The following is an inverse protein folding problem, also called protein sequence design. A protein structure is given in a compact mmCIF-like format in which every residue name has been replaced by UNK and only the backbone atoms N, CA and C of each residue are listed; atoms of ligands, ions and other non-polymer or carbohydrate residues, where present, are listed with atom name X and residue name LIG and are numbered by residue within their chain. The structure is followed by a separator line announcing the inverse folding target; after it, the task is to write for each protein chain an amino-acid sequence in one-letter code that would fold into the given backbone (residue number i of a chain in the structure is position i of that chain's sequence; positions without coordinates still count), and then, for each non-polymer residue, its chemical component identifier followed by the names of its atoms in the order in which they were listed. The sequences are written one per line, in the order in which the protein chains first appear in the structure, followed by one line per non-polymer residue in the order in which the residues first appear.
data_IF_835671668262
#
_entry.id   IF_835671668262
#
_cell.length_a   1.000
_cell.length_b   1.000
_cell.length_c   1.000
_cell.angle_alpha   90.00
_cell.angle_beta   90.00
_cell.angle_gamma   90.00
#
_symmetry.space_group_name_H-M   'P 1'
#
loop_
_entity.id
_entity.type
_entity.pdbx_description
1 polymer ?
#
# COMPACT_ATOMS: atom_id res chain seq x y z
N UNK A 1 -69.02 25.59 -34.23
CA UNK A 1 -69.20 25.04 -32.99
C UNK A 1 -67.47 24.31 -32.57
N UNK A 2 -67.03 25.74 -31.75
CA UNK A 2 -65.54 25.24 -31.31
C UNK A 2 -65.50 23.95 -29.89
N UNK A 3 -65.12 23.45 -30.33
CA UNK A 3 -64.71 22.00 -29.17
C UNK A 3 -63.96 22.75 -28.15
N UNK A 4 -64.33 23.12 -27.34
CA UNK A 4 -63.45 23.67 -26.07
C UNK A 4 -62.47 21.79 -25.80
N UNK A 5 -61.19 21.87 -25.96
CA UNK A 5 -60.38 20.82 -25.01
C UNK A 5 -59.72 21.56 -24.27
N UNK A 6 -60.72 20.92 -22.77
CA UNK A 6 -59.97 21.07 -21.51
C UNK A 6 -58.87 20.33 -21.32
N UNK A 7 -57.29 20.91 -21.78
CA UNK A 7 -56.38 19.52 -21.08
C UNK A 7 -56.35 19.77 -19.55
N UNK A 8 -56.35 19.17 -18.72
CA UNK A 8 -56.28 18.75 -17.91
C UNK A 8 -54.56 18.36 -17.55
N UNK A 9 -53.95 18.94 -17.41
CA UNK A 9 -52.63 18.75 -17.36
C UNK A 9 -52.35 18.15 -16.03
N UNK A 10 -51.81 16.61 -15.60
CA UNK A 10 -51.99 16.60 -14.44
C UNK A 10 -50.38 17.03 -13.98
N UNK A 11 -50.43 18.08 -13.25
CA UNK A 11 -48.69 17.94 -12.78
C UNK A 11 -48.74 17.32 -11.16
N UNK A 12 -48.95 15.74 -11.49
CA UNK A 12 -48.84 15.22 -10.03
C UNK A 12 -47.34 15.27 -9.70
N UNK A 13 -46.48 15.77 -8.73
CA UNK A 13 -45.44 15.94 -8.25
C UNK A 13 -44.83 14.49 -8.51
N UNK A 14 -43.66 14.65 -9.74
CA UNK A 14 -43.43 13.19 -10.18
C UNK A 14 -42.81 12.42 -8.55
N UNK A 15 -43.31 11.70 -7.76
CA UNK A 15 -42.43 10.81 -6.88
C UNK A 15 -42.23 9.39 -7.74
N UNK A 16 -41.06 9.78 -9.04
CA UNK A 16 -41.61 8.67 -9.77
C UNK A 16 -39.68 8.57 -9.72
N UNK A 17 -39.49 7.44 -10.49
CA UNK A 17 -39.14 6.52 -10.94
C UNK A 17 -38.13 7.49 -12.06
N UNK A 18 -37.12 8.24 -12.16
CA UNK A 18 -36.85 8.77 -13.86
C UNK A 18 -36.57 7.43 -14.78
N UNK A 19 -37.87 7.50 -15.44
CA UNK A 19 -38.01 6.40 -16.38
C UNK A 19 -36.66 6.99 -17.23
N UNK A 20 -35.42 6.53 -17.20
CA UNK A 20 -34.22 7.30 -17.97
C UNK A 20 -34.78 6.55 -19.61
N UNK A 21 -34.39 7.27 -20.69
CA UNK A 21 -34.87 6.73 -21.85
C UNK A 21 -33.19 5.44 -22.28
N UNK A 22 -33.54 4.39 -22.86
CA UNK A 22 -32.63 3.88 -22.84
C UNK A 22 -31.48 4.26 -23.48
N UNK A 23 -30.51 3.90 -22.85
CA UNK A 23 -29.18 4.80 -22.73
C UNK A 23 -28.27 4.88 -21.93
N UNK A 24 -28.51 6.47 -21.07
CA UNK A 24 -27.93 6.83 -20.27
C UNK A 24 -28.95 7.58 -19.81
N UNK A 25 -28.64 8.34 -18.05
CA UNK A 25 -29.37 9.40 -17.64
C UNK A 25 -28.42 10.50 -18.13
N UNK A 26 -28.54 11.43 -18.63
CA UNK A 26 -27.85 13.36 -19.08
C UNK A 26 -28.12 13.84 -17.48
N UNK A 27 -27.66 14.18 -16.82
CA UNK A 27 -27.95 15.25 -16.21
C UNK A 27 -27.44 17.03 -16.37
N UNK A 28 -27.09 16.81 -17.85
CA UNK A 28 -26.69 17.92 -18.25
C UNK A 28 -26.20 18.69 -17.56
N UNK A 29 -24.60 18.55 -17.06
CA UNK A 29 -24.13 19.16 -16.07
C UNK A 29 -25.17 19.98 -14.66
N UNK A 30 -25.88 19.03 -14.30
CA UNK A 30 -26.73 18.76 -13.43
C UNK A 30 -26.03 18.20 -11.90
N UNK A 31 -26.42 18.44 -10.95
CA UNK A 31 -26.04 17.40 -9.68
C UNK A 31 -26.76 16.18 -9.41
N UNK A 32 -26.64 15.26 -8.98
CA UNK A 32 -26.94 14.25 -8.37
C UNK A 32 -27.15 14.23 -7.16
N UNK A 33 -27.92 14.74 -6.10
CA UNK A 33 -28.99 15.40 -4.91
C UNK A 33 -29.16 13.62 -4.44
N UNK A 34 -28.39 13.01 -3.07
CA UNK A 34 -28.42 11.65 -2.55
C UNK A 34 -29.27 11.84 -1.44
N UNK A 35 -29.47 13.09 -0.86
CA UNK A 35 -29.87 13.00 0.44
C UNK A 35 -31.29 13.91 0.52
N UNK A 36 -32.16 13.85 2.01
CA UNK A 36 -33.22 14.56 1.68
C UNK A 36 -33.15 16.17 1.94
N UNK A 37 -32.14 16.30 2.68
CA UNK A 37 -31.63 18.14 3.09
C UNK A 37 -30.61 18.65 2.07
N UNK A 38 -30.23 17.88 0.93
CA UNK A 38 -29.82 18.24 -0.44
C UNK A 38 -28.12 19.06 -0.31
N UNK A 39 -27.63 17.96 0.73
CA UNK A 39 -26.27 18.56 1.07
C UNK A 39 -25.41 17.63 0.44
N UNK A 40 -25.49 16.52 0.57
CA UNK A 40 -24.76 15.59 -0.17
C UNK A 40 -24.90 15.41 -1.80
N UNK A 41 -24.64 15.23 -2.84
CA UNK A 41 -24.82 15.13 -3.90
C UNK A 41 -23.36 15.00 -4.67
N UNK A 42 -23.41 13.80 -6.10
CA UNK A 42 -22.54 14.19 -6.88
C UNK A 42 -22.85 14.76 -8.33
N UNK A 43 -21.19 16.06 -8.60
CA UNK A 43 -21.30 17.25 -9.02
C UNK A 43 -20.81 16.76 -10.11
N UNK A 44 -21.30 17.53 -11.60
CA UNK A 44 -20.58 17.16 -12.59
C UNK A 44 -20.73 18.56 -13.22
N UNK A 45 -20.98 19.79 -12.81
CA UNK A 45 -20.92 20.83 -13.09
C UNK A 45 -19.42 21.58 -14.09
N UNK A 46 -17.97 20.79 -13.28
CA UNK A 46 -17.14 21.21 -14.03
C UNK A 46 -16.84 19.93 -14.99
N UNK A 47 -16.43 20.56 -16.25
CA UNK A 47 -15.53 19.41 -17.23
C UNK A 47 -14.63 18.61 -16.67
N UNK A 48 -14.90 17.28 -16.85
CA UNK A 48 -13.82 16.36 -17.25
C UNK A 48 -13.83 16.14 -15.63
N UNK A 49 -14.51 16.41 -14.11
CA UNK A 49 -14.70 16.47 -13.14
C UNK A 49 -15.39 15.36 -12.28
N UNK A 50 -16.04 14.51 -11.55
CA UNK A 50 -16.82 14.34 -10.93
C UNK A 50 -16.68 14.67 -9.73
N UNK A 51 -17.31 15.67 -8.39
CA UNK A 51 -16.61 16.19 -7.52
C UNK A 51 -17.73 15.26 -6.35
N UNK A 52 -17.71 14.84 -5.33
CA UNK A 52 -18.42 14.62 -4.12
C UNK A 52 -18.29 15.63 -3.29
N UNK A 53 -19.81 15.92 -2.79
CA UNK A 53 -20.05 16.82 -1.74
C UNK A 53 -20.23 16.20 -1.01
N UNK A 54 -20.02 15.82 0.40
CA UNK A 54 -20.79 15.43 1.53
C UNK A 54 -21.00 16.44 3.16
N UNK A 55 -22.26 16.73 3.56
CA UNK A 55 -22.71 17.77 4.55
C UNK A 55 -22.08 19.07 4.11
N UNK A 56 -22.42 18.99 2.68
CA UNK A 56 -22.42 20.53 1.95
C UNK A 56 -20.87 21.31 1.62
N UNK A 57 -20.12 19.89 2.28
CA UNK A 57 -18.45 20.27 1.75
C UNK A 57 -18.07 19.80 0.46
N UNK A 58 -17.32 19.84 -0.36
CA UNK A 58 -16.47 19.57 -1.80
C UNK A 58 -15.07 18.52 -1.15
N UNK A 59 -15.80 17.27 -0.67
CA UNK A 59 -14.80 16.68 0.39
C UNK A 59 -13.49 15.66 -0.70
N UNK A 60 -13.65 15.80 -2.26
CA UNK A 60 -12.95 15.32 -3.51
C UNK A 60 -13.33 15.02 -4.63
N UNK A 61 -12.78 14.76 -5.47
CA UNK A 61 -13.67 14.78 -6.60
C UNK A 61 -12.33 13.80 -7.30
N UNK A 62 -12.47 12.77 -8.71
CA UNK A 62 -12.24 12.41 -10.06
C UNK A 62 -12.12 13.31 -11.11
N UNK A 63 -10.92 13.11 -11.63
CA UNK A 63 -10.65 14.27 -12.72
C UNK A 63 -9.20 13.44 -13.29
N UNK A 64 -9.20 13.43 -14.95
CA UNK A 64 -8.99 13.23 -15.92
C UNK A 64 -7.97 13.91 -16.52
N UNK A 65 -6.16 14.26 -15.97
CA UNK A 65 -5.20 14.66 -16.32
C UNK A 65 -4.30 13.64 -16.77
N UNK A 66 -4.03 14.36 -18.43
CA UNK A 66 -3.28 14.18 -19.22
C UNK A 66 -3.28 12.23 -19.47
N UNK A 67 -4.84 12.03 -19.50
CA UNK A 67 -4.74 10.73 -19.35
C UNK A 67 -4.71 9.73 -17.77
N UNK A 68 -4.19 11.03 -16.83
CA UNK A 68 -4.19 10.03 -15.98
C UNK A 68 -5.56 10.34 -14.96
N UNK A 69 -5.77 9.03 -14.22
CA UNK A 69 -7.07 8.71 -13.39
C UNK A 69 -6.53 9.52 -11.93
N UNK A 70 -7.30 10.65 -11.49
CA UNK A 70 -6.79 10.91 -10.60
C UNK A 70 -7.75 11.62 -9.52
N UNK A 71 -7.44 11.20 -8.00
CA UNK A 71 -8.09 11.28 -7.25
C UNK A 71 -7.20 11.90 -6.34
N UNK A 72 -8.60 13.59 -5.67
CA UNK A 72 -8.20 14.41 -5.41
C UNK A 72 -8.50 14.50 -3.85
N UNK A 73 -8.38 14.64 -2.71
CA UNK A 73 -9.34 15.34 -1.17
C UNK A 73 -9.27 16.87 -1.61
N UNK A 74 -10.29 17.03 -1.47
CA UNK A 74 -11.04 18.47 -1.54
C UNK A 74 -10.72 19.44 -0.78
N UNK A 75 -10.58 19.22 0.26
CA UNK A 75 -10.11 20.19 1.22
C UNK A 75 -8.75 20.37 1.90
N UNK A 76 -8.62 21.50 2.15
CA UNK A 76 -6.92 22.14 2.64
C UNK A 76 -6.83 21.18 3.70
N UNK A 77 -5.51 20.23 3.94
CA UNK A 77 -4.86 19.62 5.06
C UNK A 77 -5.37 18.52 5.31
N UNK A 78 -6.75 17.69 4.39
CA UNK A 78 -7.14 16.77 5.04
C UNK A 78 -7.20 15.06 3.72
N UNK A 79 -7.17 14.26 4.73
CA UNK A 79 -6.48 13.18 3.98
C UNK A 79 -6.95 12.31 2.87
N UNK A 80 -6.36 11.16 2.13
CA UNK A 80 -7.35 10.21 1.41
C UNK A 80 -7.00 9.09 2.52
N UNK A 81 -8.41 8.41 2.99
CA UNK A 81 -7.97 7.45 4.28
C UNK A 81 -8.99 6.32 3.36
N UNK A 82 -8.19 5.29 3.93
CA UNK A 82 -8.50 3.80 3.80
C UNK A 82 -8.93 3.31 4.49
N UNK A 83 -10.12 2.97 5.06
CA UNK A 83 -10.57 2.40 6.01
C UNK A 83 -11.73 1.02 5.23
N UNK A 84 -11.28 -0.41 6.59
CA UNK A 84 -11.74 -1.61 6.40
C UNK A 84 -12.15 -2.06 8.09
N UNK A 85 -12.89 -3.04 7.99
CA UNK A 85 -13.21 -4.03 9.53
C UNK A 85 -12.40 -5.25 8.98
N UNK A 86 -11.84 -5.41 10.37
CA UNK A 86 -11.17 -6.59 10.84
C UNK A 86 -11.92 -7.09 11.60
N UNK A 87 -11.98 -8.37 11.76
CA UNK A 87 -12.93 -9.07 12.84
C UNK A 87 -13.99 -8.72 13.73
N UNK A 88 -14.87 -7.59 12.88
CA UNK A 88 -15.59 -6.49 13.72
C UNK A 88 -15.15 -5.23 14.14
N UNK A 89 -13.86 -5.35 14.17
CA UNK A 89 -13.56 -3.62 14.20
C UNK A 89 -13.08 -2.97 13.27
N UNK A 90 -13.22 -1.58 13.18
CA UNK A 90 -13.47 -0.42 12.47
C UNK A 90 -11.82 -0.17 12.56
N UNK A 91 -10.89 -0.61 11.16
CA UNK A 91 -9.67 -0.37 10.86
C UNK A 91 -9.43 0.87 10.24
N UNK A 92 -7.92 1.77 10.37
CA UNK A 92 -7.30 2.79 9.16
C UNK A 92 -6.48 1.49 8.72
N UNK A 93 -6.70 0.90 7.41
CA UNK A 93 -5.47 0.57 6.64
C UNK A 93 -4.59 1.61 6.20
N UNK A 94 -5.00 2.27 5.41
CA UNK A 94 -3.55 3.51 5.19
C UNK A 94 -4.35 5.09 4.64
N UNK A 95 -3.47 5.79 5.07
CA UNK A 95 -3.76 6.93 5.26
C UNK A 95 -2.90 7.74 4.23
N UNK A 96 -2.94 8.75 3.21
CA UNK A 96 -2.09 9.49 2.46
C UNK A 96 -2.41 11.14 3.26
N UNK A 97 -1.55 11.45 3.98
CA UNK A 97 -1.35 12.88 4.50
C UNK A 97 -1.08 13.92 4.20
N UNK A 98 -2.34 14.52 3.65
CA UNK A 98 -1.75 15.80 3.00
C UNK A 98 -1.28 17.11 3.80
N UNK A 99 -1.75 17.23 5.23
CA UNK A 99 -0.67 17.78 5.98
C UNK A 99 0.68 17.82 5.76
N UNK A 100 1.24 16.59 5.75
CA UNK A 100 2.69 16.08 5.76
C UNK A 100 3.40 16.24 4.80
N UNK A 101 2.90 16.50 3.17
CA UNK A 101 3.34 16.78 2.54
C UNK A 101 3.01 14.91 1.31
N UNK A 102 1.76 14.67 1.78
CA UNK A 102 1.55 13.31 1.22
C UNK A 102 2.39 12.10 1.64
N UNK A 103 2.71 12.09 3.08
CA UNK A 103 3.29 10.97 3.61
C UNK A 103 2.34 9.25 3.73
N UNK A 104 2.25 8.93 3.24
CA UNK A 104 2.25 7.56 3.49
C UNK A 104 2.22 6.88 4.91
N UNK A 105 1.18 6.55 5.26
CA UNK A 105 0.82 5.78 6.29
C UNK A 105 0.21 4.40 6.34
N UNK A 106 1.17 3.38 6.73
CA UNK A 106 0.17 2.23 6.54
C UNK A 106 0.19 1.16 8.06
N UNK A 107 -0.83 0.36 8.17
CA UNK A 107 -1.23 0.51 10.07
C UNK A 107 -0.33 -0.75 10.18
N UNK A 108 0.06 -2.20 9.77
CA UNK A 108 0.83 -2.94 9.90
C UNK A 108 2.11 -3.03 8.87
N UNK A 109 2.02 -2.98 7.60
CA UNK A 109 3.07 -3.10 6.67
C UNK A 109 3.10 -3.34 5.13
N UNK A 110 3.91 -3.52 4.62
CA UNK A 110 3.82 -3.64 3.16
C UNK A 110 4.24 -5.07 2.94
N UNK A 111 3.15 -5.59 2.13
CA UNK A 111 3.76 -7.07 1.92
C UNK A 111 4.56 -7.62 0.39
N UNK A 112 5.72 -8.33 0.45
CA UNK A 112 6.03 -8.48 -0.67
C UNK A 112 6.04 -9.54 -0.97
N UNK A 113 6.29 -9.74 -2.14
CA UNK A 113 5.52 -11.00 -3.08
C UNK A 113 6.62 -12.32 -2.73
N UNK A 114 6.72 -13.33 -1.94
CA UNK A 114 7.37 -14.66 -1.95
C UNK A 114 8.39 -14.74 -3.13
N UNK A 115 7.84 -14.79 -3.97
CA UNK A 115 9.04 -14.43 -5.25
C UNK A 115 9.89 -13.07 -5.73
N UNK A 116 10.75 -12.86 -5.51
CA UNK A 116 11.01 -11.36 -6.04
C UNK A 116 11.02 -10.76 -7.56
N UNK A 117 10.25 -9.87 -8.00
CA UNK A 117 10.00 -9.40 -8.82
C UNK A 117 11.25 -8.36 -9.55
N UNK A 118 12.06 -8.38 -9.87
CA UNK A 118 13.43 -7.41 -9.78
C UNK A 118 12.49 -6.27 -10.06
N UNK A 119 13.34 -4.99 -9.94
CA UNK A 119 13.09 -3.91 -10.94
C UNK A 119 14.10 -3.16 -10.92
N UNK A 120 14.43 -2.21 -11.94
CA UNK A 120 15.57 -1.71 -12.37
C UNK A 120 15.68 -0.20 -11.71
N UNK A 121 14.87 0.20 -11.27
CA UNK A 121 14.71 1.48 -10.71
C UNK A 121 15.94 1.50 -9.22
N UNK A 122 16.69 2.74 -9.94
CA UNK A 122 17.47 2.17 -8.58
C UNK A 122 17.29 3.20 -7.25
N UNK A 123 15.94 3.65 -7.32
CA UNK A 123 15.03 4.03 -5.93
C UNK A 123 13.94 3.68 -5.71
N UNK A 124 13.73 1.90 -6.08
CA UNK A 124 12.67 1.65 -5.72
C UNK A 124 13.09 0.06 -5.01
N UNK A 125 12.52 0.06 -3.54
CA UNK A 125 12.52 -0.72 -2.73
C UNK A 125 11.94 -1.98 -3.63
N UNK A 126 12.29 -2.68 -3.90
CA UNK A 126 11.48 -4.41 -4.69
C UNK A 126 12.11 -5.25 -3.89
N UNK A 127 12.71 -5.22 -3.08
CA UNK A 127 12.78 -6.93 -2.18
C UNK A 127 13.07 -6.61 -0.89
N UNK A 128 12.22 -6.94 -0.42
CA UNK A 128 12.58 -7.01 1.46
C UNK A 128 12.46 -8.87 1.61
N UNK A 129 13.23 -9.15 2.46
CA UNK A 129 13.41 -11.01 2.88
C UNK A 129 13.89 -11.04 3.99
N UNK A 130 13.00 -12.04 5.18
CA UNK A 130 13.59 -11.97 6.41
C UNK A 130 13.31 -13.51 6.40
N UNK A 131 14.33 -14.88 7.12
CA UNK A 131 14.81 -15.85 7.08
C UNK A 131 15.35 -16.17 8.30
N UNK A 132 15.97 -17.58 8.18
CA UNK A 132 17.08 -18.53 9.05
C UNK A 132 17.60 -19.20 7.75
N UNK A 133 19.15 -19.46 8.54
CA UNK A 133 19.76 -20.72 7.77
C UNK A 133 20.48 -20.91 8.63
N UNK A 134 21.60 -22.18 7.98
CA UNK A 134 22.35 -22.78 9.16
C UNK A 134 23.69 -22.56 8.91
N UNK A 135 24.54 -21.87 9.45
CA UNK A 135 25.59 -21.91 9.67
C UNK A 135 26.69 -23.14 9.69
N UNK A 136 27.50 -23.00 8.80
CA UNK A 136 28.64 -23.80 8.74
C UNK A 136 30.26 -23.43 9.08
N UNK A 137 31.03 -23.91 9.87
CA UNK A 137 32.48 -23.62 10.05
C UNK A 137 33.43 -24.74 9.17
N UNK A 138 33.87 -24.62 8.07
CA UNK A 138 34.31 -25.17 7.09
C UNK A 138 34.04 -26.92 7.48
N UNK A 139 34.75 -28.43 7.98
CA UNK A 139 34.01 -29.61 8.09
C UNK A 139 33.78 -29.71 9.28
N UNK A 140 33.66 -28.73 10.21
CA UNK A 140 33.57 -29.17 11.77
C UNK A 140 32.45 -29.44 11.96
N UNK A 141 32.19 -30.40 12.66
CA UNK A 141 30.73 -30.75 13.38
C UNK A 141 30.80 -29.58 14.72
N UNK A 142 29.60 -28.79 14.46
CA UNK A 142 29.24 -27.77 15.51
C UNK A 142 28.05 -28.35 16.20
N UNK A 143 28.41 -28.31 17.93
CA UNK A 143 27.29 -28.71 18.71
C UNK A 143 25.67 -27.97 18.78
N UNK A 144 26.12 -26.70 18.16
CA UNK A 144 24.52 -26.20 18.26
C UNK A 144 25.32 -24.73 17.68
N UNK A 145 24.16 -24.32 16.50
CA UNK A 145 24.38 -23.57 15.60
C UNK A 145 22.93 -22.69 15.01
N UNK A 146 22.58 -21.71 14.71
CA UNK A 146 21.93 -20.92 14.34
C UNK A 146 22.02 -19.44 13.43
N UNK A 147 21.52 -19.09 12.57
CA UNK A 147 21.32 -18.20 11.61
C UNK A 147 19.95 -17.29 11.22
N UNK A 148 20.01 -16.16 11.36
CA UNK A 148 18.75 -15.33 10.29
C UNK A 148 19.41 -14.18 10.03
N UNK A 149 18.65 -13.79 8.90
CA UNK A 149 19.05 -12.74 7.93
C UNK A 149 18.08 -12.08 7.91
N UNK A 150 18.41 -10.65 7.31
CA UNK A 150 17.30 -9.64 6.80
C UNK A 150 17.87 -8.84 5.54
N UNK A 151 17.23 -9.26 4.28
CA UNK A 151 17.92 -8.95 2.87
C UNK A 151 16.97 -7.54 3.05
N UNK A 152 17.62 -6.28 2.47
CA UNK A 152 17.17 -5.16 1.77
C UNK A 152 17.42 -4.68 0.36
N UNK A 153 16.81 -5.27 -0.93
CA UNK A 153 17.11 -5.02 -1.89
C UNK A 153 18.90 -6.05 -2.16
N UNK A 154 19.73 -5.32 -2.19
CA UNK A 154 21.27 -5.84 -2.29
C UNK A 154 22.34 -6.50 -1.11
N UNK A 155 21.52 -5.38 -0.15
CA UNK A 155 22.06 -5.47 1.22
C UNK A 155 21.58 -6.85 1.92
N UNK A 156 22.61 -7.49 2.47
CA UNK A 156 22.00 -8.35 3.64
C UNK A 156 23.17 -8.62 4.80
N UNK A 157 22.01 -8.08 5.82
CA UNK A 157 22.43 -8.27 7.07
C UNK A 157 22.27 -9.70 7.62
N UNK A 158 22.88 -10.32 8.20
CA UNK A 158 23.57 -12.02 8.75
C UNK A 158 23.61 -11.67 10.25
N UNK A 159 23.03 -12.76 11.30
CA UNK A 159 23.99 -12.47 12.41
C UNK A 159 23.39 -14.35 12.84
N UNK A 160 24.42 -14.72 12.89
CA UNK A 160 24.26 -16.30 13.70
C UNK A 160 25.29 -16.85 14.88
N UNK A 161 24.81 -17.40 15.28
CA UNK A 161 25.58 -18.18 16.84
C UNK A 161 26.19 -19.77 15.80
N UNK A 162 27.44 -19.85 17.04
CA UNK A 162 27.91 -21.28 16.30
C UNK A 162 28.61 -22.15 17.59
N UNK A 163 28.51 -22.96 18.14
CA UNK A 163 28.60 -24.14 18.92
C UNK A 163 30.05 -24.83 18.48
N UNK A 164 31.20 -24.89 18.44
CA UNK A 164 32.22 -25.18 18.22
C UNK A 164 32.68 -26.24 18.89
N UNK A 165 31.96 -26.16 20.27
CA UNK A 165 33.14 -27.34 21.22
C UNK A 165 34.43 -27.22 21.95
N UNK A 166 35.06 -28.19 21.92
CA UNK A 166 36.32 -28.06 22.52
C UNK A 166 37.43 -28.28 21.03
N UNK A 167 37.89 -27.39 20.47
CA UNK A 167 38.76 -27.95 19.24
C UNK A 167 39.95 -27.49 19.40
N UNK A 168 40.83 -28.50 19.22
CA UNK A 168 42.28 -28.69 18.95
C UNK A 168 43.07 -28.33 17.41
N UNK A 169 43.44 -27.43 17.48
CA UNK A 169 44.20 -26.83 16.14
C UNK A 169 43.73 -25.57 15.98
N UNK A 170 44.68 -24.74 15.33
CA UNK A 170 44.52 -23.25 14.74
C UNK A 170 43.89 -23.34 13.27
N UNK A 171 43.25 -23.48 13.00
CA UNK A 171 43.16 -23.21 11.39
C UNK A 171 42.05 -22.09 11.02
N UNK A 172 42.53 -22.00 9.99
CA UNK A 172 41.45 -20.58 8.97
C UNK A 172 39.82 -20.99 9.24
N UNK A 173 39.47 -20.11 9.73
CA UNK A 173 37.79 -20.32 9.91
C UNK A 173 37.13 -19.71 8.90
N UNK A 174 36.54 -20.96 7.69
CA UNK A 174 35.88 -20.16 7.36
C UNK A 174 34.17 -20.26 7.40
N UNK A 175 33.48 -19.47 7.32
CA UNK A 175 32.05 -19.24 7.34
C UNK A 175 31.38 -19.93 6.00
N UNK A 176 30.49 -20.57 6.23
CA UNK A 176 29.74 -20.98 4.86
C UNK A 176 28.51 -21.46 5.54
N UNK A 177 27.50 -21.63 4.58
CA UNK A 177 25.90 -21.69 5.45
C UNK A 177 25.30 -20.28 4.76
N UNK A 178 25.58 -19.66 4.29
CA UNK A 178 25.28 -18.16 3.79
C UNK A 178 23.97 -18.45 3.16
N UNK A 179 22.78 -17.58 3.51
CA UNK A 179 21.43 -17.98 2.66
C UNK A 179 21.46 -17.03 0.70
N UNK A 180 22.67 -16.52 1.03
CA UNK A 180 23.05 -15.94 -0.51
C UNK A 180 23.80 -15.91 -0.76
N UNK A 181 24.58 -15.80 -2.15
CA UNK A 181 25.66 -15.68 -3.10
C UNK A 181 26.42 -14.70 -3.04
N UNK A 182 27.66 -14.83 -2.32
CA UNK A 182 28.28 -13.29 -2.31
C UNK A 182 28.83 -12.57 -3.58
N UNK A 183 28.52 -11.69 -3.89
CA UNK A 183 28.99 -10.94 -5.13
C UNK A 183 31.00 -11.60 -5.22
N UNK A 184 31.29 -11.52 -6.83
CA UNK A 184 32.47 -11.75 -6.32
C UNK A 184 33.66 -10.93 -6.92
N UNK A 185 33.84 -10.28 -5.38
CA UNK A 185 34.31 -9.19 -4.96
C UNK A 185 35.46 -9.73 -3.39
N UNK A 186 36.60 -9.50 -4.14
CA UNK A 186 37.29 -9.89 -2.56
C UNK A 186 36.81 -8.74 -1.68
N UNK A 187 35.81 -8.91 -0.94
CA UNK A 187 35.45 -8.23 0.27
C UNK A 187 36.01 -8.42 1.39
N UNK A 188 36.38 -8.05 2.39
CA UNK A 188 36.79 -8.03 3.96
C UNK A 188 35.54 -8.20 4.46
N UNK A 189 34.87 -9.41 5.22
CA UNK A 189 33.86 -9.29 5.59
C UNK A 189 34.57 -8.94 7.67
N UNK A 190 33.84 -7.66 7.57
CA UNK A 190 34.43 -7.18 8.89
C UNK A 190 33.37 -8.17 10.27
N UNK A 191 34.08 -9.24 10.31
CA UNK A 191 33.42 -9.96 11.46
C UNK A 191 33.69 -9.39 13.07
N UNK A 192 32.97 -8.21 13.34
CA UNK A 192 32.75 -8.06 14.89
C UNK A 192 32.15 -8.84 15.79
N UNK A 193 33.10 -9.95 16.57
CA UNK A 193 33.30 -10.97 16.97
C UNK A 193 33.37 -10.58 18.57
N UNK A 194 32.36 -11.16 19.43
CA UNK A 194 33.28 -11.01 21.17
C UNK A 194 33.75 -12.61 21.03
N UNK A 195 35.20 -12.87 21.79
CA UNK A 195 35.19 -13.83 21.26
C UNK A 195 36.08 -14.59 23.06
N UNK A 196 34.78 -14.99 23.90
CA UNK A 196 34.78 -15.57 24.95
C UNK A 196 35.00 -16.48 25.43
N UNK A 197 36.86 -16.87 25.88
CA UNK A 197 37.29 -17.67 26.23
C UNK A 197 36.87 -18.50 27.43
N UNK A 198 36.26 -19.18 27.47
CA UNK A 198 35.31 -19.61 28.88
C UNK A 198 36.61 -20.91 28.92
N UNK A 199 37.47 -20.75 29.89
CA UNK A 199 38.07 -21.93 30.71
C UNK A 199 37.74 -22.70 31.61
#
# INVERSE_FOLDING_TARGET
SGTNNIYVVHQAKAVGTIDAPPGSLDLNGGNLTIDADADTKIIGSTDDRIEFSIAGSGVGNFTNSSSDFVITSGLQDKDIVFKGDDGGSAITAMTLDMSDGGVVSIRTGIGFPATQVANSGGNVLDDYEEGTFVPTIGSLTLNDKFGHYTKIGRAVSVQGYVDMGSQSGGSTMVMGGLPFTSASHTQYLDVTGDYSNQN
#
